data_IF_836439969411
#
_entry.id   IF_836439969411
#
_cell.length_a   1.000
_cell.length_b   1.000
_cell.length_c   1.000
_cell.angle_alpha   90.00
_cell.angle_beta   90.00
_cell.angle_gamma   90.00
#
_symmetry.space_group_name_H-M   'P 1'
#
loop_
_entity.id
_entity.type
_entity.pdbx_description
1 polymer ?
#
# COMPACT_ATOMS: atom_id res chain seq x y z
N UNK A 1 -34.09 11.26 -10.10
CA UNK A 1 -34.99 9.86 -10.86
C UNK A 1 -33.74 9.48 -11.44
N UNK A 2 -33.78 8.54 -11.13
CA UNK A 2 -32.31 7.52 -11.54
C UNK A 2 -33.08 6.12 -12.04
N UNK A 3 -32.85 5.99 -13.31
CA UNK A 3 -33.43 4.72 -13.96
C UNK A 3 -32.14 3.82 -13.55
N UNK A 4 -32.40 2.47 -12.98
CA UNK A 4 -31.93 1.57 -13.08
C UNK A 4 -32.26 0.32 -14.16
N UNK A 5 -31.54 0.43 -15.11
CA UNK A 5 -31.34 -0.51 -16.38
C UNK A 5 -31.14 -2.05 -15.77
N UNK A 6 -32.04 -2.74 -15.69
CA UNK A 6 -32.03 -4.56 -15.28
C UNK A 6 -32.23 -5.15 -16.47
N UNK A 7 -30.71 -5.38 -16.77
CA UNK A 7 -30.31 -6.16 -18.30
C UNK A 7 -30.44 -7.76 -17.22
N UNK A 8 -31.90 -8.38 -18.23
CA UNK A 8 -32.13 -9.76 -18.19
C UNK A 8 -31.33 -10.25 -18.78
N UNK A 9 -30.51 -11.54 -18.86
CA UNK A 9 -29.64 -12.20 -19.39
C UNK A 9 -30.58 -13.56 -19.55
N UNK A 10 -31.00 -13.90 -20.51
CA UNK A 10 -31.52 -15.46 -20.98
C UNK A 10 -30.44 -16.16 -21.30
N UNK A 11 -30.13 -16.98 -20.63
CA UNK A 11 -29.48 -18.21 -20.96
C UNK A 11 -30.68 -19.43 -21.32
N UNK A 12 -29.94 -19.88 -22.50
CA UNK A 12 -30.03 -21.31 -23.62
C UNK A 12 -29.50 -22.47 -22.78
N UNK A 13 -29.82 -23.32 -22.01
CA UNK A 13 -28.72 -24.18 -21.71
C UNK A 13 -29.60 -25.57 -22.05
N UNK A 14 -28.91 -26.30 -22.95
CA UNK A 14 -29.29 -27.41 -23.85
C UNK A 14 -28.62 -28.37 -22.99
N UNK A 15 -29.61 -29.66 -22.37
CA UNK A 15 -29.33 -30.56 -22.21
C UNK A 15 -28.25 -31.78 -23.24
N UNK A 16 -28.12 -32.92 -22.90
CA UNK A 16 -27.27 -33.76 -23.48
C UNK A 16 -27.96 -33.78 -24.86
N UNK A 17 -29.00 -33.60 -25.11
CA UNK A 17 -29.98 -34.20 -26.03
C UNK A 17 -30.71 -33.11 -26.78
N UNK A 18 -30.05 -32.17 -26.53
CA UNK A 18 -30.52 -30.60 -27.28
C UNK A 18 -31.93 -30.72 -26.88
N UNK A 19 -32.58 -30.52 -25.56
CA UNK A 19 -33.67 -30.08 -25.03
C UNK A 19 -33.53 -28.65 -24.59
N UNK A 20 -33.66 -27.59 -24.42
CA UNK A 20 -34.39 -26.46 -24.13
C UNK A 20 -35.13 -26.74 -22.91
N UNK A 21 -34.36 -26.41 -21.52
CA UNK A 21 -34.53 -26.40 -19.98
C UNK A 21 -35.53 -25.35 -20.02
N UNK A 22 -36.66 -25.23 -19.51
CA UNK A 22 -37.21 -23.43 -19.20
C UNK A 22 -37.34 -23.37 -17.44
N UNK A 23 -36.33 -22.37 -17.16
CA UNK A 23 -36.36 -22.62 -15.54
C UNK A 23 -37.08 -21.72 -15.04
N UNK A 24 -38.45 -21.60 -14.72
CA UNK A 24 -38.98 -20.82 -13.73
C UNK A 24 -37.87 -20.56 -12.24
N UNK A 25 -38.29 -19.74 -11.82
CA UNK A 25 -37.97 -19.30 -10.07
C UNK A 25 -36.82 -19.63 -9.93
N UNK A 26 -35.74 -19.14 -9.41
CA UNK A 26 -34.68 -19.51 -8.42
C UNK A 26 -33.19 -19.36 -8.93
N UNK A 27 -32.97 -18.06 -8.07
CA UNK A 27 -31.31 -17.96 -8.83
C UNK A 27 -30.51 -18.73 -7.95
N UNK A 28 -31.06 -19.51 -7.27
CA UNK A 28 -30.12 -20.11 -6.19
C UNK A 28 -29.47 -22.11 -6.81
N UNK A 29 -30.10 -22.41 -7.98
CA UNK A 29 -30.22 -23.69 -8.50
C UNK A 29 -28.91 -23.99 -9.25
N UNK A 30 -28.70 -22.56 -9.93
CA UNK A 30 -27.71 -22.53 -11.10
C UNK A 30 -26.28 -22.89 -10.36
N UNK A 31 -26.24 -22.48 -9.18
CA UNK A 31 -24.74 -22.86 -9.03
C UNK A 31 -24.51 -24.28 -8.90
N UNK A 32 -25.12 -25.08 -8.42
CA UNK A 32 -25.06 -26.51 -7.83
C UNK A 32 -25.00 -27.23 -9.48
N UNK A 33 -24.99 -26.80 -10.72
CA UNK A 33 -25.20 -27.78 -11.56
C UNK A 33 -23.87 -27.55 -12.57
N UNK A 34 -23.31 -26.51 -12.55
CA UNK A 34 -21.95 -26.46 -12.89
C UNK A 34 -20.82 -26.78 -12.55
N UNK A 35 -20.76 -27.71 -11.49
CA UNK A 35 -19.94 -28.72 -10.75
C UNK A 35 -19.62 -30.36 -11.43
N UNK A 36 -20.48 -30.42 -12.23
CA UNK A 36 -20.00 -31.77 -12.61
C UNK A 36 -20.22 -32.35 -14.30
N UNK A 37 -19.61 -31.11 -14.96
CA UNK A 37 -18.92 -31.33 -15.95
C UNK A 37 -17.11 -31.94 -15.60
N UNK A 38 -16.80 -33.13 -16.09
CA UNK A 38 -15.74 -33.56 -16.07
C UNK A 38 -14.65 -32.76 -17.20
N UNK A 39 -14.68 -31.29 -17.23
CA UNK A 39 -13.48 -30.65 -17.94
C UNK A 39 -12.56 -30.84 -16.51
N UNK A 40 -11.45 -31.45 -17.09
CA UNK A 40 -10.14 -31.31 -16.99
C UNK A 40 -9.91 -30.19 -16.17
N UNK A 41 -10.44 -29.35 -15.71
CA UNK A 41 -9.87 -27.53 -15.39
C UNK A 41 -8.78 -27.68 -14.77
N UNK A 42 -7.72 -27.44 -15.91
CA UNK A 42 -6.22 -27.55 -15.99
C UNK A 42 -6.11 -25.83 -15.62
N UNK A 43 -7.12 -25.22 -15.14
CA UNK A 43 -6.61 -23.53 -14.70
C UNK A 43 -7.85 -23.16 -14.03
N UNK A 44 -7.65 -22.91 -12.48
CA UNK A 44 -8.92 -22.14 -11.72
C UNK A 44 -8.48 -20.45 -11.56
N UNK A 45 -9.62 -19.67 -11.92
CA UNK A 45 -9.57 -18.67 -11.01
C UNK A 45 -10.11 -18.13 -9.75
N UNK A 46 -9.54 -17.41 -9.21
CA UNK A 46 -10.09 -17.31 -7.86
C UNK A 46 -9.74 -15.68 -7.87
N UNK A 47 -10.90 -15.22 -7.01
CA UNK A 47 -11.24 -13.48 -6.97
C UNK A 47 -11.57 -13.82 -5.40
N UNK A 48 -10.34 -12.63 -4.92
CA UNK A 48 -10.26 -12.81 -3.49
C UNK A 48 -10.42 -11.32 -3.10
N UNK A 49 -11.07 -10.77 -1.88
CA UNK A 49 -11.14 -9.28 -1.21
C UNK A 49 -10.67 -8.91 -0.21
N UNK A 50 -9.74 -8.47 0.66
CA UNK A 50 -9.59 -8.15 1.72
C UNK A 50 -10.80 -7.54 2.85
N UNK A 51 -11.64 -7.45 2.09
CA UNK A 51 -13.41 -7.32 3.29
C UNK A 51 -13.29 -7.94 4.32
N UNK A 52 -14.11 -7.35 5.14
CA UNK A 52 -13.73 -8.01 6.35
C UNK A 52 -15.14 -8.74 6.69
N UNK A 53 -15.68 -10.37 6.67
CA UNK A 53 -16.25 -11.40 6.85
C UNK A 53 -16.46 -11.73 8.09
N UNK A 54 -17.57 -12.02 8.24
CA UNK A 54 -17.79 -12.95 9.53
C UNK A 54 -17.06 -13.81 10.17
N UNK A 55 -16.34 -14.79 8.98
CA UNK A 55 -15.25 -15.34 9.64
C UNK A 55 -13.67 -14.54 10.06
N UNK A 56 -13.31 -13.84 9.40
CA UNK A 56 -12.41 -12.69 9.51
C UNK A 56 -12.53 -11.48 9.83
N UNK A 57 -13.15 -10.73 10.79
CA UNK A 57 -13.33 -9.90 11.06
C UNK A 57 -12.06 -8.78 11.24
N UNK A 58 -11.18 -9.33 11.19
CA UNK A 58 -10.20 -8.24 11.26
C UNK A 58 -9.01 -8.25 10.21
N UNK A 59 -9.30 -8.83 9.33
CA UNK A 59 -9.43 -8.31 8.11
C UNK A 59 -8.47 -7.00 7.52
N UNK A 60 -7.52 -6.45 7.59
CA UNK A 60 -7.17 -5.11 6.88
C UNK A 60 -6.71 -5.61 5.27
N UNK A 61 -6.61 -4.19 4.67
CA UNK A 61 -6.35 -3.98 3.24
C UNK A 61 -4.98 -4.58 3.12
N UNK A 62 -3.71 -4.49 3.79
CA UNK A 62 -2.20 -5.24 4.10
C UNK A 62 -2.26 -6.17 4.61
N UNK A 63 -3.08 -6.88 5.08
CA UNK A 63 -2.66 -8.46 5.72
C UNK A 63 -4.54 -8.90 5.94
N UNK A 64 -4.91 -9.53 4.99
CA UNK A 64 -6.06 -10.74 5.00
C UNK A 64 -6.14 -11.96 4.55
N UNK A 65 -7.80 -12.46 5.27
CA UNK A 65 -7.88 -13.98 4.78
C UNK A 65 -8.87 -14.23 4.58
N UNK A 66 -8.63 -15.10 3.37
CA UNK A 66 -9.60 -16.07 2.84
C UNK A 66 -10.26 -16.98 2.88
N UNK A 67 -11.36 -17.47 3.28
CA UNK A 67 -11.78 -18.83 3.34
C UNK A 67 -12.26 -19.18 2.21
N UNK A 68 -12.08 -20.00 1.47
CA UNK A 68 -12.65 -20.41 0.22
C UNK A 68 -13.99 -21.69 0.59
N UNK A 69 -15.27 -21.62 -0.17
CA UNK A 69 -16.63 -21.63 -0.08
C UNK A 69 -16.18 -23.22 -0.03
N UNK A 70 -15.06 -24.22 -0.95
CA UNK A 70 -14.70 -25.72 -1.32
C UNK A 70 -13.32 -25.75 -1.27
N UNK A 71 -12.66 -26.04 -0.75
CA UNK A 71 -11.29 -26.88 -0.68
C UNK A 71 -10.60 -27.07 -1.97
N UNK A 72 -10.00 -26.86 -2.64
CA UNK A 72 -9.09 -26.77 -3.49
C UNK A 72 -8.08 -28.19 -3.14
N UNK A 73 -8.13 -29.12 -4.53
CA UNK A 73 -7.91 -30.51 -4.15
C UNK A 73 -7.12 -30.46 -5.47
N UNK A 74 -5.09 -30.68 -5.22
CA UNK A 74 -4.06 -30.44 -6.31
C UNK A 74 -3.66 -31.77 -6.09
N UNK A 75 -3.92 -32.46 -5.43
CA UNK A 75 -3.15 -33.97 -5.39
C UNK A 75 -3.00 -34.84 -6.39
N UNK A 76 -4.19 -34.45 -7.59
CA UNK A 76 -3.81 -35.09 -8.92
C UNK A 76 -2.95 -34.45 -9.55
N UNK A 77 -1.35 -33.96 -9.32
CA UNK A 77 -0.70 -33.65 -10.11
C UNK A 77 -0.12 -31.79 -9.76
N UNK A 78 0.92 -31.55 -10.23
CA UNK A 78 1.66 -30.27 -9.86
C UNK A 78 0.78 -28.97 -10.01
N UNK A 79 0.94 -28.33 -9.36
CA UNK A 79 0.06 -27.04 -9.70
C UNK A 79 1.05 -25.88 -9.19
N UNK A 80 0.23 -24.51 -10.07
CA UNK A 80 1.30 -23.64 -9.90
C UNK A 80 -0.09 -22.01 -9.59
N UNK A 81 0.40 -21.18 -8.83
CA UNK A 81 -0.59 -19.64 -8.96
C UNK A 81 0.33 -18.84 -9.40
N UNK A 82 -0.58 -17.98 -9.88
CA UNK A 82 0.07 -16.79 -10.51
C UNK A 82 -1.06 -15.01 -10.36
N UNK A 83 -0.57 -14.13 -9.96
CA UNK A 83 -1.22 -12.94 -9.55
C UNK A 83 -2.15 -12.91 -10.99
N UNK A 84 -3.22 -12.23 -11.82
CA UNK A 84 -3.38 -12.07 -12.77
C UNK A 84 -3.62 -10.58 -12.93
N UNK A 85 -4.42 -10.23 -11.80
CA UNK A 85 -4.90 -8.50 -11.61
C UNK A 85 -4.91 -8.30 -10.03
N UNK A 86 -4.49 -7.20 -9.89
CA UNK A 86 -4.91 -6.52 -8.47
C UNK A 86 -5.84 -5.05 -8.11
N UNK A 87 -6.44 -5.01 -7.67
CA UNK A 87 -7.28 -3.26 -7.30
C UNK A 87 -7.26 -2.66 -6.05
N UNK A 88 -6.36 -1.66 -5.95
CA UNK A 88 -6.47 -1.15 -4.38
C UNK A 88 -6.12 0.77 -4.59
N UNK A 89 -6.34 1.25 -3.97
CA UNK A 89 -6.57 2.82 -3.48
C UNK A 89 -4.59 2.82 -3.44
N UNK A 90 -4.35 3.64 -4.54
CA UNK A 90 -2.78 4.37 -4.15
C UNK A 90 -2.99 5.15 -3.07
N UNK A 91 -2.92 5.14 -1.94
CA UNK A 91 -3.08 5.99 -0.74
C UNK A 91 -2.55 5.19 0.50
N UNK A 92 -1.18 5.70 0.13
CA UNK A 92 -0.73 5.03 1.67
C UNK A 92 0.10 5.71 2.60
N UNK A 93 0.23 5.44 3.73
CA UNK A 93 0.88 6.33 4.91
C UNK A 93 2.08 6.22 4.30
N UNK A 94 3.16 7.41 4.92
CA UNK A 94 4.28 7.65 4.58
C UNK A 94 5.41 6.08 5.05
N UNK A 95 6.10 6.16 4.44
CA UNK A 95 6.98 4.92 4.58
C UNK A 95 7.30 5.02 6.19
N UNK A 96 7.68 4.44 7.29
CA UNK A 96 7.82 4.37 8.68
C UNK A 96 8.71 4.50 9.20
N UNK A 97 10.28 4.17 8.17
CA UNK A 97 11.63 4.27 8.56
C UNK A 97 11.82 5.77 7.97
N UNK A 98 10.96 6.61 7.29
CA UNK A 98 11.36 8.09 7.17
C UNK A 98 11.04 8.68 8.52
N UNK A 99 12.31 9.26 8.91
CA UNK A 99 12.47 10.39 10.03
C UNK A 99 11.91 11.37 9.86
N UNK A 100 10.77 11.81 10.01
CA UNK A 100 9.98 12.91 9.12
C UNK A 100 10.31 14.22 10.90
N UNK A 101 10.65 14.04 11.90
CA UNK A 101 10.30 14.22 13.13
C UNK A 101 10.88 16.22 13.32
N UNK A 102 10.62 16.62 14.20
CA UNK A 102 11.24 17.73 14.78
C UNK A 102 10.60 18.19 16.07
N UNK A 103 11.51 19.07 16.83
CA UNK A 103 11.43 19.35 17.83
C UNK A 103 11.69 21.23 17.90
N UNK A 104 10.96 21.61 18.81
CA UNK A 104 11.15 23.09 18.59
C UNK A 104 12.03 23.54 20.17
N UNK A 105 12.81 23.86 20.75
CA UNK A 105 13.24 24.17 22.15
C UNK A 105 13.07 25.84 22.09
N UNK A 106 12.02 26.69 22.67
CA UNK A 106 12.45 27.76 22.67
C UNK A 106 13.50 28.38 24.09
N UNK A 107 14.07 29.48 23.87
CA UNK A 107 14.97 30.06 25.01
C UNK A 107 14.38 31.10 26.13
N UNK A 108 13.33 30.78 26.62
CA UNK A 108 13.12 32.03 27.57
C UNK A 108 14.27 32.78 28.40
N UNK A 109 13.90 34.26 28.02
CA UNK A 109 15.17 35.41 28.25
C UNK A 109 15.09 35.84 30.09
N UNK A 110 14.15 34.92 30.38
CA UNK A 110 14.40 34.81 32.04
C UNK A 110 14.73 33.63 32.49
N UNK A 111 15.37 33.44 33.52
CA UNK A 111 15.99 32.19 34.01
C UNK A 111 16.63 30.95 33.41
N UNK A 112 16.81 30.98 32.35
CA UNK A 112 18.06 29.76 31.75
C UNK A 112 17.13 28.52 31.98
N UNK A 113 15.51 28.72 31.51
CA UNK A 113 14.53 27.66 31.36
C UNK A 113 14.00 27.24 30.25
N UNK A 114 14.70 26.18 29.79
CA UNK A 114 14.36 26.12 28.62
C UNK A 114 12.62 25.13 27.87
N UNK A 115 11.36 25.86 27.73
CA UNK A 115 10.45 25.69 27.07
C UNK A 115 10.63 24.10 26.38
N UNK A 116 10.32 23.13 26.62
CA UNK A 116 10.39 22.28 25.14
C UNK A 116 9.23 21.80 24.99
N UNK A 117 8.62 22.30 23.69
CA UNK A 117 7.59 21.45 23.01
C UNK A 117 8.23 19.98 22.63
N UNK A 118 7.08 19.23 22.79
CA UNK A 118 7.69 17.64 22.92
C UNK A 118 8.02 17.32 21.22
N UNK A 119 8.28 16.51 21.08
CA UNK A 119 9.17 15.18 19.56
C UNK A 119 7.97 15.41 19.10
N UNK A 120 7.76 16.40 18.06
CA UNK A 120 6.27 16.28 16.62
C UNK A 120 6.64 15.61 15.42
N UNK A 121 6.20 14.52 15.04
CA UNK A 121 5.96 13.83 14.29
C UNK A 121 4.82 14.12 13.28
N UNK A 122 5.38 14.49 11.49
CA UNK A 122 4.65 15.00 10.58
C UNK A 122 3.41 13.64 11.01
N UNK A 123 2.40 14.17 10.99
CA UNK A 123 0.96 13.27 10.59
C UNK A 123 0.61 12.59 9.07
N UNK A 124 -0.22 12.04 8.99
CA UNK A 124 -0.77 11.08 7.88
C UNK A 124 -1.29 12.51 6.81
N UNK A 125 0.32 12.81 6.19
CA UNK A 125 0.49 14.10 4.57
C UNK A 125 0.34 12.85 3.77
N UNK A 126 -0.09 13.41 2.60
CA UNK A 126 -0.17 12.32 1.17
C UNK A 126 1.13 13.05 0.34
N UNK A 127 1.65 14.47 0.77
CA UNK A 127 2.97 15.01 -0.49
C UNK A 127 3.75 16.01 0.26
N UNK A 128 4.68 15.76 0.00
CA UNK A 128 5.96 16.25 0.20
C UNK A 128 5.42 17.63 0.73
N UNK A 129 4.65 18.65 -0.73
CA UNK A 129 4.09 20.03 -0.02
C UNK A 129 3.51 19.80 1.09
N UNK A 130 2.75 19.01 1.40
CA UNK A 130 2.11 19.00 3.04
C UNK A 130 2.92 18.62 4.04
N UNK A 131 3.84 17.92 4.04
CA UNK A 131 5.03 17.78 4.90
C UNK A 131 5.47 19.01 5.36
N UNK A 132 6.31 19.74 4.29
CA UNK A 132 6.91 21.31 4.09
C UNK A 132 5.98 22.28 4.67
N UNK A 133 4.61 21.90 4.57
CA UNK A 133 3.56 22.97 5.02
C UNK A 133 3.34 23.05 6.63
N UNK A 134 2.92 21.53 6.62
CA UNK A 134 3.14 21.19 8.62
C UNK A 134 4.12 21.86 9.29
N UNK A 135 5.33 21.60 9.06
CA UNK A 135 6.68 21.66 9.44
C UNK A 135 6.30 23.31 9.70
N UNK A 136 6.39 23.90 8.24
CA UNK A 136 6.13 25.45 8.14
C UNK A 136 5.22 26.01 9.47
N UNK A 137 3.77 25.38 9.48
CA UNK A 137 2.58 25.84 10.27
C UNK A 137 3.32 25.48 12.16
N UNK A 138 4.26 24.48 11.85
CA UNK A 138 4.34 24.45 13.71
C UNK A 138 5.41 25.14 14.65
N UNK A 139 6.16 25.51 13.26
CA UNK A 139 7.35 26.44 13.77
C UNK A 139 6.87 28.40 13.91
N UNK A 140 6.22 28.64 13.22
CA UNK A 140 5.89 30.01 12.97
C UNK A 140 5.65 30.73 13.86
N UNK A 141 5.62 30.63 15.16
CA UNK A 141 6.22 31.26 16.58
C UNK A 141 7.09 31.33 16.94
N UNK A 142 8.50 30.61 16.62
CA UNK A 142 9.59 30.55 16.80
C UNK A 142 10.11 31.03 15.22
N UNK A 143 10.29 30.59 14.18
CA UNK A 143 10.90 30.90 12.82
C UNK A 143 9.87 30.80 11.89
N UNK A 144 9.92 31.49 11.20
CA UNK A 144 9.70 31.23 9.38
C UNK A 144 10.45 30.94 8.49
N UNK A 145 10.13 29.96 7.05
CA UNK A 145 10.96 29.73 6.25
C UNK A 145 10.44 30.57 4.98
N UNK A 146 11.41 30.62 3.85
CA UNK A 146 11.00 31.26 2.34
C UNK A 146 12.39 30.52 1.78
N UNK A 147 11.41 30.49 0.22
CA UNK A 147 11.91 29.80 -0.71
C UNK A 147 12.72 31.23 -1.51
N UNK A 148 13.91 31.35 -1.84
CA UNK A 148 14.32 32.41 -2.64
C UNK A 148 14.14 31.91 -4.28
N UNK A 149 13.88 32.82 -4.48
CA UNK A 149 13.21 32.32 -6.19
C UNK A 149 14.65 32.38 -6.53
N UNK A 150 15.69 32.83 -6.85
CA UNK A 150 16.82 32.67 -7.74
C UNK A 150 17.89 31.78 -7.14
N UNK A 151 17.84 31.03 -5.71
CA UNK A 151 18.60 30.18 -5.66
C UNK A 151 17.99 28.87 -5.46
N UNK A 152 16.52 29.01 -5.20
CA UNK A 152 15.41 27.64 -4.79
C UNK A 152 15.52 27.06 -3.97
N UNK A 153 16.88 27.56 -2.75
CA UNK A 153 17.36 27.15 -1.78
C UNK A 153 15.99 27.57 -0.17
N UNK A 154 15.80 26.22 0.25
CA UNK A 154 15.10 27.40 1.39
C UNK A 154 15.99 28.01 2.56
N UNK A 155 15.62 29.05 3.08
CA UNK A 155 16.40 30.23 4.01
C UNK A 155 15.05 29.91 5.41
N UNK A 156 15.45 29.36 6.41
CA UNK A 156 15.00 29.63 7.56
C UNK A 156 15.51 30.48 8.64
N UNK A 157 14.10 31.59 9.24
CA UNK A 157 14.63 32.76 9.81
C UNK A 157 14.02 33.01 11.25
N UNK A 158 14.35 33.30 11.92
CA UNK A 158 14.60 32.79 13.17
C UNK A 158 13.62 34.12 13.99
N UNK A 159 12.74 34.47 14.76
CA UNK A 159 11.75 35.08 15.08
C UNK A 159 11.78 35.45 16.68
N UNK A 160 12.30 34.54 17.45
CA UNK A 160 12.65 34.50 18.76
C UNK A 160 14.06 33.70 19.00
N UNK A 161 14.92 33.42 20.23
CA UNK A 161 15.83 32.87 20.28
C UNK A 161 15.08 31.18 20.75
N UNK A 162 15.94 30.79 19.77
CA UNK A 162 15.15 28.98 20.02
C UNK A 162 16.38 28.12 19.31
N UNK A 163 16.00 26.58 19.42
CA UNK A 163 17.02 25.43 18.66
C UNK A 163 15.23 25.26 18.05
N UNK A 164 15.98 24.86 16.86
CA UNK A 164 15.29 23.87 16.10
C UNK A 164 15.71 22.56 15.17
N UNK A 165 15.74 21.54 16.25
CA UNK A 165 16.11 19.59 15.50
C UNK A 165 14.98 19.45 14.88
N UNK A 166 15.51 19.00 13.59
CA UNK A 166 15.42 18.37 12.46
C UNK A 166 15.66 16.91 12.13
N UNK A 167 14.60 16.02 12.25
CA UNK A 167 15.07 14.27 11.41
C UNK A 167 15.79 14.23 10.33
N UNK A 168 16.61 12.76 10.08
CA UNK A 168 17.43 13.44 8.93
C UNK A 168 16.79 13.19 7.69
N UNK A 169 15.53 12.50 7.78
CA UNK A 169 14.82 12.59 6.36
C UNK A 169 14.23 14.13 6.16
N UNK A 170 13.54 14.07 6.92
CA UNK A 170 13.06 15.93 7.10
C UNK A 170 14.07 17.30 6.76
N UNK A 171 15.08 16.95 7.28
CA UNK A 171 16.30 17.41 6.64
C UNK A 171 17.13 17.81 5.54
N UNK A 172 17.12 16.69 4.38
CA UNK A 172 17.04 16.13 3.45
C UNK A 172 16.37 17.16 2.99
N UNK A 173 14.99 16.78 2.56
CA UNK A 173 13.90 16.89 1.81
C UNK A 173 13.95 19.00 2.19
N UNK A 174 14.46 19.57 2.89
CA UNK A 174 14.76 20.95 3.15
C UNK A 174 15.66 21.37 2.84
N UNK A 175 16.70 20.31 1.81
CA UNK A 175 17.91 20.54 1.33
C UNK A 175 19.08 20.55 2.13
N UNK A 176 19.43 20.21 3.45
CA UNK A 176 20.09 19.70 3.76
C UNK A 176 21.03 18.59 3.36
N UNK A 177 22.32 17.99 3.67
CA UNK A 177 23.25 16.98 3.25
C UNK A 177 23.59 16.34 4.72
N UNK A 178 23.02 16.74 5.81
CA UNK A 178 23.16 16.44 6.92
C UNK A 178 22.73 14.78 7.07
N UNK A 179 23.42 13.86 7.40
CA UNK A 179 23.02 12.53 7.28
C UNK A 179 21.89 11.94 8.91
N UNK A 180 22.02 12.65 9.59
CA UNK A 180 21.68 12.89 11.31
C UNK A 180 20.53 13.85 11.48
N UNK A 181 20.26 14.12 12.53
CA UNK A 181 19.65 15.29 12.92
C UNK A 181 19.76 16.46 12.69
N UNK A 182 19.77 17.59 12.09
CA UNK A 182 20.10 18.95 11.95
C UNK A 182 19.82 19.87 13.29
N UNK A 183 20.68 20.16 13.98
CA UNK A 183 19.98 21.13 15.26
C UNK A 183 20.43 22.86 14.62
N UNK A 184 19.77 23.16 14.39
CA UNK A 184 19.52 25.00 14.36
C UNK A 184 19.61 25.55 15.55
N UNK A 185 20.08 26.57 15.37
CA UNK A 185 20.23 27.43 16.70
C UNK A 185 20.25 28.94 16.24
N UNK A 186 19.90 29.88 16.77
CA UNK A 186 20.03 31.10 16.40
C UNK A 186 21.37 31.75 16.68
N UNK A 187 21.94 31.73 15.68
CA UNK A 187 23.41 32.68 16.43
C UNK A 187 23.21 33.84 16.22
N UNK A 188 24.49 34.41 15.71
CA UNK A 188 24.62 35.88 15.38
C UNK A 188 23.77 36.50 14.35
N UNK A 189 23.49 35.05 13.17
CA UNK A 189 22.50 35.42 12.16
C UNK A 189 20.97 34.88 12.62
N UNK A 190 20.55 36.02 12.16
CA UNK A 190 18.95 35.44 12.44
C UNK A 190 18.29 34.91 11.14
N UNK A 191 19.01 33.91 10.69
CA UNK A 191 18.64 33.30 9.30
C UNK A 191 20.08 32.09 9.59
N UNK A 192 19.47 31.02 8.88
CA UNK A 192 20.14 29.69 8.26
C UNK A 192 19.83 29.38 6.93
N UNK A 193 20.12 28.96 5.92
CA UNK A 193 20.38 28.67 4.31
C UNK A 193 20.49 27.17 4.31
N UNK A 194 19.79 26.74 4.15
CA UNK A 194 19.96 25.68 3.80
C UNK A 194 20.94 25.81 2.63
N UNK A 195 21.80 24.45 2.86
CA UNK A 195 23.12 24.62 1.32
C UNK A 195 22.90 24.01 0.51
N UNK A 196 21.56 22.82 0.38
CA UNK A 196 21.05 22.39 -1.36
C UNK A 196 19.48 22.61 -1.23
N UNK A 197 19.45 22.58 -2.62
CA UNK A 197 17.51 22.77 -2.69
C UNK A 197 17.10 21.80 -2.14
N UNK A 198 15.95 21.87 -2.03
CA UNK A 198 14.94 20.51 -1.71
C UNK A 198 15.20 19.73 -2.43
N UNK A 199 14.73 18.86 -1.57
CA UNK A 199 15.43 17.02 -2.57
C UNK A 199 13.51 16.60 -2.36
N UNK A 200 13.30 16.21 -3.65
CA UNK A 200 12.10 15.40 -3.68
C UNK A 200 12.87 13.70 -3.27
N UNK A 201 12.19 13.64 -2.09
CA UNK A 201 12.36 12.20 -1.38
C UNK A 201 11.18 11.21 -1.74
N UNK A 202 11.87 10.07 -1.74
CA UNK A 202 10.42 9.23 -2.19
C UNK A 202 9.42 9.19 -0.67
N UNK A 203 8.66 9.89 -0.07
CA UNK A 203 7.73 9.69 0.76
C UNK A 203 7.00 8.12 1.08
N UNK A 204 7.04 8.29 -0.16
CA UNK A 204 5.78 6.64 -0.46
C UNK A 204 6.04 6.08 -1.14
N UNK A 205 6.11 4.40 -0.76
CA UNK A 205 6.37 2.63 -1.14
C UNK A 205 6.45 2.84 -2.82
N UNK A 206 7.50 2.71 -3.54
CA UNK A 206 7.46 2.51 -4.87
C UNK A 206 6.83 1.06 -5.73
N UNK A 207 7.34 0.34 -4.64
CA UNK A 207 7.12 -1.54 -4.94
C UNK A 207 5.95 -1.92 -4.00
N UNK A 208 5.26 -2.58 -4.40
CA UNK A 208 4.39 -3.79 -3.44
C UNK A 208 4.71 -4.75 -3.57
N UNK A 209 4.91 -5.66 -2.41
CA UNK A 209 5.19 -7.03 -2.60
C UNK A 209 4.66 -7.63 -2.19
N UNK A 210 3.59 -8.79 -2.59
CA UNK A 210 2.86 -9.77 -2.22
C UNK A 210 2.91 -11.01 -1.71
N UNK A 211 2.50 -11.35 -0.81
CA UNK A 211 3.05 -12.63 -0.20
C UNK A 211 1.61 -13.14 -0.02
N UNK A 212 1.80 -14.82 -0.20
CA UNK A 212 0.70 -15.72 0.12
C UNK A 212 0.96 -17.02 0.63
N UNK A 213 0.15 -17.99 1.53
CA UNK A 213 0.97 -18.90 1.88
C UNK A 213 0.44 -20.28 1.36
N UNK A 214 -0.22 -19.97 0.13
CA UNK A 214 -0.51 -20.77 -0.62
C UNK A 214 0.83 -20.31 -1.73
N UNK A 215 1.81 -20.16 -2.02
CA UNK A 215 2.88 -20.41 -2.86
C UNK A 215 3.93 -21.13 -2.28
N UNK A 216 4.70 -21.24 -2.95
CA UNK A 216 6.17 -21.92 -2.73
C UNK A 216 7.06 -20.88 -2.26
N UNK A 217 8.54 -21.18 -1.53
CA UNK A 217 9.43 -20.43 -1.19
C UNK A 217 10.24 -20.21 -2.39
N UNK A 218 10.40 -18.47 -2.61
CA UNK A 218 11.29 -18.24 -3.74
C UNK A 218 12.54 -17.63 -2.77
N UNK A 219 13.61 -16.86 -3.87
CA UNK A 219 14.36 -16.56 -3.04
C UNK A 219 14.29 -15.02 -3.44
N UNK A 220 14.09 -14.24 -2.74
CA UNK A 220 13.79 -12.45 -2.56
C UNK A 220 15.12 -11.78 -1.26
N UNK A 221 15.96 -10.97 -2.02
CA UNK A 221 16.25 -10.11 -1.58
C UNK A 221 17.63 -11.12 -0.39
N UNK A 222 17.79 -12.18 -1.15
CA UNK A 222 18.60 -12.86 -0.09
C UNK A 222 17.84 -13.94 0.84
N UNK A 223 16.77 -13.74 0.82
CA UNK A 223 16.04 -14.96 2.10
C UNK A 223 15.05 -16.10 1.48
N UNK A 224 14.36 -16.85 1.80
CA UNK A 224 13.51 -17.21 1.46
C UNK A 224 12.29 -16.74 1.90
N UNK A 225 10.84 -16.77 1.07
CA UNK A 225 10.09 -15.88 1.31
C UNK A 225 9.01 -16.20 0.12
N UNK A 226 7.75 -16.74 0.84
CA UNK A 226 6.21 -17.21 -0.16
C UNK A 226 5.80 -15.56 -0.93
N UNK A 227 6.76 -15.27 -1.94
CA UNK A 227 6.80 -13.93 -2.31
C UNK A 227 5.91 -14.33 -4.20
N UNK A 228 4.56 -13.99 -4.04
CA UNK A 228 3.80 -14.12 -5.25
C UNK A 228 3.91 -13.18 -6.32
N UNK A 229 4.42 -11.95 -6.13
CA UNK A 229 4.56 -11.28 -7.41
C UNK A 229 4.98 -9.65 -6.49
N UNK A 230 5.85 -9.05 -7.33
CA UNK A 230 6.13 -7.68 -6.92
C UNK A 230 5.75 -6.92 -7.96
N UNK A 231 4.56 -5.63 -7.35
CA UNK A 231 3.80 -4.79 -7.92
C UNK A 231 4.47 -3.38 -8.13
N UNK A 232 4.66 -2.81 -9.44
CA UNK A 232 5.35 -1.57 -9.48
C UNK A 232 4.10 -0.47 -9.19
N UNK A 233 4.18 0.57 -8.33
CA UNK A 233 3.07 1.56 -7.91
C UNK A 233 3.63 3.11 -7.97
N UNK A 234 4.90 3.43 -8.27
CA UNK A 234 5.39 4.60 -8.59
C UNK A 234 4.91 5.59 -9.18
N UNK A 235 4.47 4.69 -10.59
CA UNK A 235 3.99 5.40 -11.98
C UNK A 235 2.64 5.72 -12.04
N UNK A 236 1.93 5.56 -10.51
CA UNK A 236 0.44 5.70 -10.58
C UNK A 236 0.06 6.83 -10.09
N UNK A 237 -0.67 7.61 -10.08
CA UNK A 237 -1.25 8.54 -9.45
C UNK A 237 -1.72 8.25 -7.93
N UNK A 238 -0.92 9.13 -6.94
CA UNK A 238 -1.35 9.41 -5.57
C UNK A 238 -2.84 9.24 -5.39
N UNK A 239 -3.53 8.86 -4.46
CA UNK A 239 -4.99 8.90 -3.85
C UNK A 239 -5.47 8.27 -5.22
N UNK A 240 -5.68 7.70 -6.35
CA UNK A 240 -6.48 7.03 -6.84
C UNK A 240 -6.67 5.38 -7.13
N UNK A 241 -7.36 4.64 -7.53
CA UNK A 241 -7.67 3.64 -7.42
C UNK A 241 -6.97 3.16 -8.52
N UNK A 242 -5.87 2.34 -7.97
CA UNK A 242 -5.19 1.82 -9.03
C UNK A 242 -5.33 0.18 -9.41
N UNK A 243 -5.73 -0.52 -10.74
CA UNK A 243 -5.76 -1.66 -11.33
C UNK A 243 -5.14 -1.63 -12.33
N UNK A 244 -4.40 -3.44 -11.78
CA UNK A 244 -2.98 -3.75 -12.44
C UNK A 244 -3.54 -4.79 -13.21
N UNK A 245 -3.07 -5.70 -14.45
CA UNK A 245 -3.62 -6.49 -15.38
C UNK A 245 -2.21 -6.99 -15.61
N UNK A 246 -2.03 -8.19 -15.45
CA UNK A 246 -0.54 -9.38 -16.03
C UNK A 246 -1.09 -9.51 -16.86
N UNK A 247 -0.84 -9.23 -18.37
CA UNK A 247 -0.14 -9.45 -19.28
C UNK A 247 0.74 -11.03 -19.40
N UNK A 248 1.37 -10.92 -18.49
CA UNK A 248 2.32 -11.70 -18.67
C UNK A 248 2.50 -12.42 -17.18
N UNK A 249 1.81 -13.70 -16.95
CA UNK A 249 1.83 -14.22 -15.63
C UNK A 249 2.93 -14.88 -15.14
N UNK A 250 3.64 -14.76 -13.89
CA UNK A 250 4.23 -15.64 -13.62
C UNK A 250 4.09 -16.60 -12.19
N UNK A 251 3.93 -17.92 -13.02
CA UNK A 251 3.53 -18.90 -12.28
C UNK A 251 4.73 -19.43 -10.91
N UNK A 252 4.04 -19.41 -9.67
CA UNK A 252 5.33 -20.18 -8.75
C UNK A 252 4.19 -21.40 -8.06
N UNK A 253 5.11 -22.43 -8.07
CA UNK A 253 4.81 -23.55 -7.48
C UNK A 253 3.77 -23.48 -6.24
N UNK A 254 2.42 -24.26 -6.25
CA UNK A 254 1.81 -24.34 -4.93
C UNK A 254 2.65 -25.24 -3.75
N UNK A 255 2.35 -24.63 -2.68
CA UNK A 255 2.97 -25.04 -1.27
C UNK A 255 2.26 -26.42 -0.52
N UNK A 256 1.12 -26.60 -1.04
CA UNK A 256 -0.19 -27.93 -0.37
C UNK A 256 -0.76 -28.38 -1.65
N UNK A 257 -1.21 -29.23 -1.62
CA UNK A 257 -2.01 -30.04 -2.40
C UNK A 257 -3.57 -29.96 -1.69
N UNK A 258 -3.65 -29.21 -0.66
CA UNK A 258 -5.36 -28.93 -0.24
C UNK A 258 -4.86 -27.51 0.00
N UNK A 259 -5.92 -26.79 -0.16
CA UNK A 259 -5.90 -25.61 0.20
C UNK A 259 -7.07 -25.22 0.43
N UNK A 260 -7.61 -24.41 0.87
CA UNK A 260 -8.74 -23.87 1.75
C UNK A 260 -9.03 -22.40 2.57
N UNK A 261 -8.12 -22.30 3.45
CA UNK A 261 -7.55 -20.71 3.41
C UNK A 261 -6.37 -20.38 2.51
N UNK A 262 -6.67 -18.91 2.16
CA UNK A 262 -5.92 -18.06 1.74
C UNK A 262 -5.82 -16.86 2.83
N UNK A 263 -4.27 -16.58 3.01
CA UNK A 263 -3.80 -15.54 3.87
C UNK A 263 -2.59 -14.63 2.59
N UNK A 264 -3.03 -13.71 2.78
CA UNK A 264 -2.06 -12.49 1.74
C UNK A 264 -1.92 -10.97 2.65
N UNK A 265 -0.21 -10.70 2.59
CA UNK A 265 0.40 -9.65 3.04
C UNK A 265 0.26 -8.95 1.84
N UNK A 266 1.07 -7.96 2.62
CA UNK A 266 1.09 -6.20 1.43
C UNK A 266 2.11 -6.15 1.98
N UNK A 267 3.37 -5.62 1.55
CA UNK A 267 4.28 -5.16 2.36
C UNK A 267 5.45 -3.91 1.58
N UNK A 268 6.71 -3.42 1.77
CA UNK A 268 6.93 -2.68 1.70
C UNK A 268 8.33 -3.11 1.01
N UNK A 269 9.36 -2.58 -0.04
CA UNK A 269 10.74 -3.31 0.08
C UNK A 269 11.24 -3.96 1.44
N UNK A 270 10.85 -2.86 2.17
CA UNK A 270 12.00 -3.27 3.67
C UNK A 270 11.03 -4.37 4.36
N UNK A 271 9.61 -5.01 3.90
CA UNK A 271 9.14 -5.98 4.60
C UNK A 271 8.14 -5.45 5.71
N UNK A 272 7.92 -4.59 5.43
CA UNK A 272 6.94 -4.00 6.76
C UNK A 272 5.71 -3.78 5.73
N UNK A 273 4.65 -4.18 6.64
CA UNK A 273 3.30 -4.10 6.08
C UNK A 273 2.83 -2.79 5.59
N UNK A 274 2.73 -2.67 4.33
CA UNK A 274 1.90 -1.17 3.36
C UNK A 274 1.11 -1.05 4.43
N UNK A 275 0.76 0.18 4.92
CA UNK A 275 0.09 1.10 5.50
C UNK A 275 -0.86 1.88 4.82
N UNK A 276 -2.32 1.45 4.32
CA UNK A 276 -3.19 1.80 3.41
C UNK A 276 -4.02 2.89 4.58
N UNK A 277 -4.09 4.21 3.57
CA UNK A 277 -4.77 5.44 4.70
C UNK A 277 -6.30 5.48 4.43
N UNK A 278 -6.68 5.01 3.49
CA UNK A 278 -8.21 4.74 3.50
C UNK A 278 -8.36 2.89 3.58
N UNK A 279 -9.70 2.69 4.13
CA UNK A 279 -10.20 1.05 4.40
C UNK A 279 -11.14 1.01 2.99
N UNK A 280 -10.06 1.42 2.00
CA UNK A 280 -11.03 0.53 0.53
C UNK A 280 -10.50 -0.70 0.73
N UNK A 281 -11.13 -1.84 -0.15
CA UNK A 281 -11.01 -3.38 -0.39
C UNK A 281 -9.45 -3.05 -1.37
N UNK A 282 -8.74 -4.03 -1.51
CA UNK A 282 -7.84 -4.67 -2.35
C UNK A 282 -8.77 -5.53 -2.01
N UNK A 283 -9.01 -6.02 -4.24
CA UNK A 283 -9.26 -6.88 -4.90
C UNK A 283 -8.25 -7.28 -5.69
N UNK A 284 -8.10 -9.18 -5.43
CA UNK A 284 -7.27 -9.75 -6.12
C UNK A 284 -8.08 -10.83 -7.25
N UNK A 285 -7.42 -11.23 -8.41
CA UNK A 285 -7.35 -12.33 -9.16
C UNK A 285 -6.27 -13.11 -9.35
N UNK A 286 -6.20 -14.45 -8.65
CA UNK A 286 -5.69 -15.89 -8.43
C UNK A 286 -6.01 -16.55 -9.91
N UNK A 287 -4.72 -16.99 -10.26
CA UNK A 287 -4.59 -18.16 -11.75
C UNK A 287 -3.99 -19.25 -10.89
N UNK A 288 -4.88 -20.71 -10.71
CA UNK A 288 -4.32 -21.68 -10.42
C UNK A 288 -4.37 -22.52 -11.82
N UNK A 289 -2.70 -23.27 -12.15
CA UNK A 289 -2.87 -23.62 -13.41
C UNK A 289 -2.27 -24.95 -13.25
N UNK A 290 -2.72 -25.73 -13.84
CA UNK A 290 -1.82 -27.35 -13.68
C UNK A 290 -0.55 -27.42 -14.63
N UNK A 291 0.38 -27.83 -14.40
CA UNK A 291 1.50 -28.23 -15.16
C UNK A 291 1.34 -29.07 -16.07
N UNK A 292 1.75 -28.99 -17.14
CA UNK A 292 1.87 -30.19 -18.41
C UNK A 292 2.59 -31.09 -18.03
#
# INVERSE_FOLDING_TARGET
MYIIKHYIFSFVIADENNQALRLRNGIATIIKLHLKSNMSQDIIPIHISSDKSNYFPNNKNNSFKVQLPTRLDFSNGEWKVALSSISFDNHFKILPELDLSFQVVEEEQSLNSLSQRGEEHIPNVSTLNEVVSYFRESITDIAYFFQKTQSSRITLKFKKNGIIKIGAHLSKILGSNVEEVLTIRKQKSDSYIFPLRPQNIEIHPTLAYIYGNFCDMSICGGYYSRLLKIVPISHKTFGERVTEEFETLEYIPTTTSVIQLLEVSITSHTGQLLEFINESDVNMTLIFQKSK
#
